data_IF_532202514926
#
_entry.id   IF_532202514926
#
_cell.length_a   1.000
_cell.length_b   1.000
_cell.length_c   1.000
_cell.angle_alpha   90.00
_cell.angle_beta   90.00
_cell.angle_gamma   90.00
#
_symmetry.space_group_name_H-M   'P 1'
#
loop_
_entity.id
_entity.type
_entity.pdbx_description
1 polymer ?
#
# COMPACT_ATOMS: atom_id res chain seq x y z
N UNK A 1 -8.57 -21.65 0.53
CA UNK A 1 -8.54 -20.06 -0.13
C UNK A 1 -8.37 -19.22 0.97
N UNK A 2 -7.95 -18.11 1.15
CA UNK A 2 -7.75 -17.34 2.17
C UNK A 2 -9.43 -16.12 1.66
N UNK A 3 -10.12 -16.16 2.94
CA UNK A 3 -11.11 -15.11 1.94
C UNK A 3 -10.33 -14.05 1.91
N UNK A 4 -10.89 -13.09 0.42
CA UNK A 4 -11.07 -11.86 0.51
C UNK A 4 -11.20 -10.98 1.57
N UNK A 5 -10.09 -9.82 2.48
CA UNK A 5 -10.85 -9.13 3.40
C UNK A 5 -11.04 -7.47 2.57
N UNK A 6 -11.73 -7.00 2.88
CA UNK A 6 -12.17 -5.44 2.82
C UNK A 6 -11.37 -4.19 3.58
N UNK A 7 -10.25 -4.10 3.48
CA UNK A 7 -10.24 -2.73 4.08
C UNK A 7 -10.57 -1.59 3.93
N UNK A 8 -10.74 -0.20 4.56
CA UNK A 8 -11.03 0.71 4.05
C UNK A 8 -9.60 1.81 4.87
N UNK A 9 -9.24 2.83 3.77
CA UNK A 9 -8.04 3.18 3.89
C UNK A 9 -8.57 5.23 3.94
N UNK A 10 -8.38 5.79 4.99
CA UNK A 10 -8.60 7.26 4.76
C UNK A 10 -7.42 8.10 5.15
N UNK A 11 -7.37 8.85 3.87
CA UNK A 11 -5.77 9.50 4.40
C UNK A 11 -6.80 11.18 3.92
N UNK A 12 -5.83 11.66 5.05
CA UNK A 12 -6.49 13.63 4.93
C UNK A 12 -5.52 14.37 4.35
N UNK A 13 -4.05 13.95 3.32
CA UNK A 13 -4.04 14.86 2.51
C UNK A 13 -2.81 14.20 1.91
N UNK A 14 -3.00 13.67 0.47
CA UNK A 14 -2.61 12.45 -0.45
C UNK A 14 -1.07 13.62 -0.83
N UNK A 15 -1.46 14.79 -0.79
CA UNK A 15 -0.22 15.66 -1.53
C UNK A 15 0.85 16.00 -0.67
N UNK A 16 0.24 15.82 0.78
CA UNK A 16 1.40 15.63 2.48
C UNK A 16 2.00 14.57 2.68
N UNK A 17 1.14 13.39 1.74
CA UNK A 17 1.92 12.30 2.34
C UNK A 17 2.59 11.58 1.49
N UNK A 18 4.16 11.18 1.92
CA UNK A 18 5.03 10.56 1.03
C UNK A 18 5.88 9.66 1.71
N UNK A 19 5.90 8.56 1.60
CA UNK A 19 6.74 7.26 1.80
C UNK A 19 8.59 8.28 2.33
N UNK A 20 9.18 7.36 3.38
CA UNK A 20 10.03 7.39 4.02
C UNK A 20 11.14 7.36 2.95
N UNK A 21 11.20 7.19 1.65
CA UNK A 21 12.08 6.49 0.47
C UNK A 21 11.43 7.51 -0.61
N UNK A 22 12.10 8.47 -1.01
CA UNK A 22 11.26 9.52 -2.25
C UNK A 22 11.09 8.22 -3.59
N UNK A 23 12.55 7.35 -3.45
CA UNK A 23 12.73 6.79 -4.74
C UNK A 23 11.10 5.62 -5.17
N UNK A 24 10.81 5.26 -3.83
CA UNK A 24 9.24 4.26 -3.60
C UNK A 24 8.17 5.36 -3.30
N UNK A 25 8.50 6.54 -2.91
CA UNK A 25 7.31 7.27 -2.43
C UNK A 25 6.72 7.81 -4.14
N UNK A 26 5.07 7.52 -3.44
CA UNK A 26 4.23 7.91 -4.77
C UNK A 26 4.33 9.84 -4.35
N UNK A 27 4.09 9.87 -5.92
CA UNK A 27 4.39 11.42 -5.85
C UNK A 27 3.06 12.29 -6.86
N UNK A 28 1.98 11.34 -6.67
CA UNK A 28 0.51 12.14 -7.06
C UNK A 28 -0.25 12.84 -6.05
N UNK A 29 -1.49 13.42 -6.49
CA UNK A 29 -2.11 14.19 -5.74
C UNK A 29 -3.49 13.77 -5.43
N UNK A 30 -4.00 12.83 -6.55
CA UNK A 30 -5.26 11.78 -6.51
C UNK A 30 -5.33 10.84 -5.93
N UNK A 31 -6.58 10.21 -5.21
CA UNK A 31 -6.82 8.62 -4.88
C UNK A 31 -6.45 7.79 -5.52
N UNK A 32 -7.69 8.16 -6.89
CA UNK A 32 -7.17 6.82 -8.26
C UNK A 32 -6.19 6.64 -8.96
N UNK A 33 -4.77 7.26 -8.59
CA UNK A 33 -3.66 6.95 -9.06
C UNK A 33 -3.19 6.49 -7.88
N UNK A 34 -3.02 6.89 -6.61
CA UNK A 34 -2.80 5.60 -5.41
C UNK A 34 -3.32 4.40 -5.34
N UNK A 35 -4.46 4.72 -5.58
CA UNK A 35 -4.92 3.62 -5.65
C UNK A 35 -4.55 2.29 -6.63
N UNK A 36 -4.60 2.38 -8.06
CA UNK A 36 -3.98 2.23 -8.77
C UNK A 36 -2.53 1.52 -8.54
N UNK A 37 -1.45 2.49 -8.23
CA UNK A 37 0.16 2.57 -7.72
C UNK A 37 -0.04 1.62 -6.76
N UNK A 38 -1.17 1.53 -5.66
CA UNK A 38 -1.39 0.42 -4.33
C UNK A 38 -1.42 -0.80 -4.79
N UNK A 39 -2.47 -0.83 -5.66
CA UNK A 39 -2.72 -2.58 -6.28
C UNK A 39 -1.48 -2.90 -6.77
N UNK A 40 -0.52 -2.21 -7.57
CA UNK A 40 0.30 -2.57 -8.49
C UNK A 40 1.71 -3.15 -7.36
N UNK A 41 1.46 -2.53 -6.60
CA UNK A 41 2.51 -2.73 -5.10
C UNK A 41 2.10 -3.98 -4.35
N UNK A 42 0.86 -4.42 -4.07
CA UNK A 42 0.32 -5.56 -3.95
C UNK A 42 0.43 -6.39 -4.81
N UNK A 43 -0.39 -6.51 -6.13
CA UNK A 43 -0.11 -7.80 -7.20
C UNK A 43 1.21 -7.97 -7.69
N UNK A 44 2.71 -7.08 -7.38
CA UNK A 44 3.60 -7.32 -7.91
C UNK A 44 4.72 -7.10 -6.84
N UNK A 45 5.73 -7.91 -6.45
CA UNK A 45 6.89 -7.79 -5.80
C UNK A 45 7.49 -7.03 -5.59
N UNK A 46 8.05 -6.12 -7.51
CA UNK A 46 8.75 -4.95 -7.55
C UNK A 46 8.84 -4.12 -6.59
N UNK A 47 7.61 -3.71 -6.13
CA UNK A 47 8.33 -2.14 -5.04
C UNK A 47 8.83 -3.07 -3.63
N UNK A 48 8.77 -4.02 -3.47
CA UNK A 48 9.47 -4.82 -2.23
C UNK A 48 10.87 -5.20 -2.46
N UNK A 49 11.01 -5.60 -3.74
CA UNK A 49 12.42 -5.80 -4.31
C UNK A 49 13.49 -4.89 -3.99
N UNK A 50 13.15 -3.94 -4.22
CA UNK A 50 13.49 -2.56 -4.42
C UNK A 50 13.78 -2.17 -3.35
N UNK A 51 12.76 -2.25 -2.60
CA UNK A 51 12.84 -1.55 -0.92
C UNK A 51 14.46 -2.30 0.12
N UNK A 52 13.51 -3.95 -0.17
CA UNK A 52 14.69 -5.03 0.21
C UNK A 52 16.27 -5.00 -0.21
N UNK A 53 16.51 -4.04 -1.22
CA UNK A 53 17.29 -3.89 -1.78
C UNK A 53 18.44 -2.62 -1.63
N UNK A 54 17.51 -1.69 -1.27
CA UNK A 54 18.17 -0.77 -0.19
C UNK A 54 17.84 -1.05 1.43
N UNK A 55 17.94 -1.80 1.83
CA UNK A 55 18.31 -2.41 3.84
C UNK A 55 19.63 -2.77 3.19
N UNK A 56 20.50 -2.61 4.01
CA UNK A 56 21.57 -2.81 4.21
C UNK A 56 22.26 -4.38 4.19
N UNK A 57 21.08 -5.18 4.66
CA UNK A 57 21.13 -6.72 4.62
C UNK A 57 19.77 -7.32 4.02
N UNK A 58 19.87 -7.43 2.37
CA UNK A 58 18.64 -7.73 1.95
C UNK A 58 18.10 -9.01 2.05
N UNK A 59 19.43 -9.86 2.71
CA UNK A 59 19.12 -11.35 2.67
C UNK A 59 18.57 -12.13 4.36
N UNK A 60 18.50 -10.92 5.10
CA UNK A 60 18.34 -10.70 6.54
C UNK A 60 16.90 -10.47 6.11
N UNK A 61 16.33 -9.83 5.32
CA UNK A 61 14.65 -9.80 5.39
C UNK A 61 13.94 -10.60 4.67
N UNK A 62 12.91 -10.81 6.25
CA UNK A 62 12.06 -12.13 5.53
C UNK A 62 11.36 -11.86 4.52
N UNK A 63 11.08 -13.06 3.90
CA UNK A 63 10.80 -13.66 2.34
C UNK A 63 9.11 -13.24 2.30
N UNK A 64 8.60 -13.62 3.64
CA UNK A 64 7.10 -13.85 4.10
C UNK A 64 6.43 -12.13 4.05
N UNK A 65 7.34 -11.26 3.72
CA UNK A 65 7.07 -9.84 3.79
C UNK A 65 7.03 -9.47 2.62
N UNK A 66 7.58 -10.22 1.87
CA UNK A 66 7.37 -10.51 0.23
C UNK A 66 6.30 -10.90 -0.75
N UNK A 67 5.40 -11.33 0.33
CA UNK A 67 3.59 -12.16 -0.49
C UNK A 67 3.06 -11.17 -1.05
N UNK A 68 2.50 -11.39 -2.38
CA UNK A 68 2.08 -10.72 -3.05
C UNK A 68 0.12 -11.37 -3.46
N UNK A 69 -0.25 -10.69 -4.16
CA UNK A 69 -1.97 -11.20 -4.42
C UNK A 69 -2.08 -10.67 -5.60
N UNK A 70 -2.29 -11.13 -6.79
CA UNK A 70 -2.82 -11.05 -8.18
C UNK A 70 -4.05 -11.11 -8.36
N UNK A 71 -4.92 -11.10 -7.26
CA UNK A 71 -6.11 -10.88 -7.23
C UNK A 71 -6.68 -9.79 -6.40
N UNK A 72 -5.58 -8.98 -5.96
CA UNK A 72 -5.56 -8.06 -5.19
C UNK A 72 -6.39 -6.72 -6.05
N UNK A 73 -7.22 -6.54 -5.28
CA UNK A 73 -7.62 -4.99 -5.96
C UNK A 73 -8.45 -3.68 -5.05
N UNK A 74 -7.68 -2.63 -6.13
CA UNK A 74 -7.91 -0.87 -4.56
C UNK A 74 -8.48 -0.19 -5.92
N UNK A 75 -9.64 0.47 -5.04
CA UNK A 75 -10.15 1.31 -5.54
C UNK A 75 -10.09 2.52 -4.92
N UNK A 76 -9.61 4.18 -5.46
CA UNK A 76 -9.77 5.32 -4.42
C UNK A 76 -10.71 5.97 -5.08
N UNK A 77 -11.09 6.93 -3.91
CA UNK A 77 -12.43 7.73 -4.66
C UNK A 77 -12.01 8.89 -3.22
N UNK A 78 -12.45 10.38 -4.13
CA UNK A 78 -12.59 11.44 -2.80
C UNK A 78 -13.51 12.23 -2.40
N UNK A 79 -14.13 11.71 -1.30
CA UNK A 79 -14.78 11.61 -0.14
C UNK A 79 -14.87 12.99 0.91
N UNK A 80 -15.60 13.81 0.70
CA UNK A 80 -15.86 14.96 1.77
C UNK A 80 -14.32 15.85 1.86
N UNK A 81 -13.69 16.13 0.85
CA UNK A 81 -12.05 16.64 0.76
C UNK A 81 -11.06 15.64 1.87
N UNK A 82 -11.52 14.16 1.57
CA UNK A 82 -10.45 13.33 2.25
C UNK A 82 -10.54 12.07 0.86
N UNK A 83 -9.47 11.52 1.06
CA UNK A 83 -9.29 10.09 -0.01
C UNK A 83 -9.28 9.46 1.03
N UNK A 84 -10.14 8.07 0.09
CA UNK A 84 -10.45 7.32 0.67
C UNK A 84 -10.29 5.85 -0.24
N UNK A 85 -9.53 4.69 0.02
CA UNK A 85 -8.72 3.57 -0.52
C UNK A 85 -10.00 2.29 -0.27
N UNK A 86 -10.44 1.57 -1.12
CA UNK A 86 -11.26 0.41 -0.54
C UNK A 86 -10.50 -0.81 -1.23
N UNK A 87 -9.81 -1.59 -0.24
CA UNK A 87 -8.33 -2.60 -0.69
C UNK A 87 -9.39 -3.94 -0.66
N UNK A 88 -9.53 -4.65 -1.63
CA UNK A 88 -10.04 -6.32 -1.35
C UNK A 88 -8.35 -7.02 -1.60
N UNK A 89 -8.43 -7.35 -0.93
CA UNK A 89 -7.24 -8.83 -0.59
C UNK A 89 -7.16 -10.08 -0.05
N UNK A 90 -6.33 -10.95 -0.13
CA UNK A 90 -6.22 -11.92 0.84
C UNK A 90 -5.16 -11.79 1.84
N UNK A 91 -4.16 -10.62 1.42
CA UNK A 91 -3.06 -10.18 2.15
C UNK A 91 -3.02 -10.15 3.14
N UNK A 92 -2.26 -10.62 4.48
CA UNK A 92 -2.55 -9.70 5.94
C UNK A 92 -2.17 -8.79 6.17
N UNK A 93 -3.13 -7.76 7.24
CA UNK A 93 -2.80 -6.39 6.99
C UNK A 93 -1.30 -5.91 7.50
N UNK A 94 -0.59 -7.11 7.64
CA UNK A 94 0.78 -6.19 8.00
C UNK A 94 1.26 -5.95 6.75
N UNK A 95 1.14 -6.60 6.05
CA UNK A 95 2.09 -6.40 4.33
C UNK A 95 1.52 -5.18 3.72
N UNK A 96 -0.38 -5.18 3.84
CA UNK A 96 -0.87 -3.91 3.23
C UNK A 96 -0.36 -2.92 4.05
N UNK A 97 -0.20 -2.88 5.63
CA UNK A 97 0.59 -1.40 5.99
C UNK A 97 1.90 -1.39 5.34
N UNK A 98 2.81 -2.46 5.40
CA UNK A 98 4.20 -2.32 4.70
C UNK A 98 4.16 -1.20 3.24
N UNK A 99 3.57 -2.03 2.79
CA UNK A 99 3.20 -1.52 1.53
C UNK A 99 2.99 -0.06 0.96
N UNK A 100 1.90 0.15 2.19
CA UNK A 100 1.33 1.64 1.80
C UNK A 100 2.50 2.93 2.48
N UNK A 101 2.46 2.16 3.60
CA UNK A 101 4.07 3.21 4.45
C UNK A 101 4.95 3.64 3.44
N UNK A 102 5.64 2.78 2.76
CA UNK A 102 6.17 2.68 1.58
C UNK A 102 5.89 3.82 0.66
N UNK A 103 4.62 3.66 0.70
CA UNK A 103 4.01 4.97 -0.90
C UNK A 103 3.95 5.89 -0.15
N UNK A 104 3.31 6.47 1.08
CA UNK A 104 2.76 7.80 1.31
C UNK A 104 3.25 7.46 2.86
N UNK A 105 3.72 7.37 3.74
CA UNK A 105 4.46 7.09 4.61
C UNK A 105 3.23 6.56 5.93
N UNK A 106 3.48 7.18 7.52
CA UNK A 106 2.65 7.01 7.98
C UNK A 106 1.16 7.27 8.33
N UNK A 107 0.95 9.04 7.47
CA UNK A 107 -0.04 9.71 7.35
C UNK A 107 -1.77 9.56 6.86
N UNK A 108 -2.34 7.97 7.46
CA UNK A 108 -2.99 7.46 7.10
C UNK A 108 -3.70 6.44 8.18
N UNK A 109 -5.25 6.07 7.84
CA UNK A 109 -5.68 5.06 8.73
C UNK A 109 -6.39 3.79 8.34
N UNK A 110 -6.04 3.00 8.59
CA UNK A 110 -6.57 1.63 8.02
C UNK A 110 -7.89 1.20 8.82
N UNK A 111 -8.90 1.11 8.32
CA UNK A 111 -9.99 0.25 9.28
C UNK A 111 -10.33 -1.20 8.36
N UNK A 112 -10.23 -1.79 9.25
CA UNK A 112 -10.61 -3.18 8.75
C UNK A 112 -12.35 -3.00 8.94
N UNK A 113 -12.93 -3.57 7.47
CA UNK A 113 -14.34 -3.87 7.82
C UNK A 113 -14.72 -5.23 7.31
N UNK A 114 -14.27 -6.42 7.64
CA UNK A 114 -13.76 -7.54 7.45
C UNK A 114 -14.64 -8.30 8.02
#
# INVERSE_FOLDING_TARGET
MPAAKRYLISIADISASRGSIEQLSFHGDSPEFLARAFETALREPSLWERWRNLQDDPEAVDPTTGVIDPSATVNGSLEAQRSELVVITSLPHAIIKHRLDLLIGQHWKLRDVS
#
